data_IF_132426753754
#
_entry.id   IF_132426753754
#
_cell.length_a   1.000
_cell.length_b   1.000
_cell.length_c   1.000
_cell.angle_alpha   90.00
_cell.angle_beta   90.00
_cell.angle_gamma   90.00
#
_symmetry.space_group_name_H-M   'P 1'
#
loop_
_entity.id
_entity.type
_entity.pdbx_description
1 polymer ?
#
# COMPACT_ATOMS: atom_id res chain seq x y z
N UNK A 1 5.62 10.61 13.40
CA UNK A 1 4.74 10.91 12.20
C UNK A 1 6.08 11.03 10.82
N UNK A 2 5.06 9.40 10.11
CA UNK A 2 5.70 9.60 8.59
C UNK A 2 6.27 11.07 7.91
N UNK A 3 7.03 10.43 6.87
CA UNK A 3 7.32 11.64 6.12
C UNK A 3 5.73 12.60 5.39
N UNK A 4 5.02 11.21 4.43
CA UNK A 4 3.94 11.32 3.70
C UNK A 4 3.07 11.86 4.97
N UNK A 5 2.35 11.82 6.20
CA UNK A 5 1.47 12.76 7.07
C UNK A 5 2.53 13.75 7.42
N UNK A 6 3.65 14.48 7.52
CA UNK A 6 4.06 15.59 7.57
C UNK A 6 3.90 16.35 6.41
N UNK A 7 4.08 15.97 5.16
CA UNK A 7 4.05 16.27 3.74
C UNK A 7 2.50 17.03 3.17
N UNK A 8 1.39 15.97 3.74
CA UNK A 8 -0.01 16.03 3.95
C UNK A 8 -0.31 17.04 4.51
N UNK A 9 -0.23 17.20 6.00
CA UNK A 9 -0.41 18.70 6.58
C UNK A 9 0.00 19.54 5.97
N UNK A 10 1.41 19.27 5.45
CA UNK A 10 1.75 21.07 5.21
C UNK A 10 0.98 21.58 3.89
N UNK A 11 0.35 20.61 2.78
CA UNK A 11 -0.45 20.84 2.23
C UNK A 11 -1.64 21.58 2.30
N UNK A 12 -2.53 20.77 3.40
CA UNK A 12 -3.39 21.11 3.73
C UNK A 12 -3.62 22.37 4.33
N UNK A 13 -2.64 22.56 4.67
CA UNK A 13 -1.99 23.84 5.71
C UNK A 13 -1.89 25.14 5.12
N UNK A 14 -1.37 24.64 3.53
CA UNK A 14 -1.16 25.70 2.25
C UNK A 14 -2.97 26.25 1.40
N UNK A 15 -3.66 25.02 1.77
CA UNK A 15 -5.05 24.98 1.02
C UNK A 15 -6.12 25.56 1.95
N UNK A 16 -5.59 25.90 3.38
CA UNK A 16 -6.73 26.61 4.18
C UNK A 16 -7.17 28.46 3.73
N UNK A 17 -6.55 28.49 2.90
CA UNK A 17 -7.05 30.20 2.42
C UNK A 17 -7.83 30.20 1.15
N UNK A 18 -9.06 30.53 1.20
CA UNK A 18 -9.65 30.53 0.08
C UNK A 18 -9.28 31.71 -0.55
N UNK A 19 -9.35 31.72 -1.93
CA UNK A 19 -9.32 32.60 -3.10
C UNK A 19 -10.55 33.84 -2.68
N UNK A 20 -11.56 34.09 -2.14
CA UNK A 20 -12.27 34.74 -2.02
C UNK A 20 -11.69 35.62 -0.78
N UNK A 21 -10.96 35.69 0.24
CA UNK A 21 -10.25 36.19 1.05
C UNK A 21 -11.43 36.51 2.58
N UNK A 22 -12.01 35.60 2.99
CA UNK A 22 -12.74 35.82 3.81
C UNK A 22 -12.02 35.87 5.43
N UNK A 23 -10.51 35.81 5.60
CA UNK A 23 -10.39 35.56 6.79
C UNK A 23 -8.54 36.13 6.67
N UNK A 24 -8.07 36.92 5.59
CA UNK A 24 -7.01 37.55 5.38
C UNK A 24 -5.63 36.80 5.68
N UNK A 25 -5.11 37.13 4.34
CA UNK A 25 -3.91 37.74 3.30
C UNK A 25 -4.06 37.82 2.17
N UNK A 26 -4.13 38.93 1.48
CA UNK A 26 -4.60 39.14 0.52
C UNK A 26 -2.79 38.52 -0.58
N UNK A 27 -3.41 37.86 -1.61
CA UNK A 27 -2.14 37.76 -1.94
C UNK A 27 -1.43 35.63 -2.06
N UNK A 28 -0.99 35.52 -3.62
CA UNK A 28 -1.01 34.15 -4.35
C UNK A 28 -1.30 33.30 -2.83
N UNK A 29 -2.28 33.03 -1.73
CA UNK A 29 -2.33 31.68 -1.10
C UNK A 29 -3.81 31.49 -1.39
N UNK A 30 -4.17 30.12 -1.70
CA UNK A 30 -4.86 29.17 -2.00
C UNK A 30 -4.48 28.16 -3.08
N UNK A 31 -5.43 27.42 -3.99
CA UNK A 31 -5.41 26.18 -4.27
C UNK A 31 -3.94 26.56 -5.36
N UNK A 32 -3.81 27.97 -6.30
CA UNK A 32 -2.82 27.88 -7.07
C UNK A 32 -1.88 28.95 -6.97
N UNK A 33 -1.69 29.05 -5.37
CA UNK A 33 -0.54 29.43 -5.21
C UNK A 33 0.95 28.31 -5.24
N UNK A 34 1.91 29.19 -5.84
CA UNK A 34 3.37 28.62 -5.73
C UNK A 34 3.88 27.55 -4.54
N UNK A 35 3.16 28.27 -3.53
CA UNK A 35 3.51 27.52 -1.88
C UNK A 35 2.76 25.95 -2.20
N UNK A 36 1.44 26.03 -2.51
CA UNK A 36 0.28 25.32 -2.63
C UNK A 36 1.06 23.95 -3.61
N UNK A 37 1.39 24.52 -4.54
CA UNK A 37 1.76 23.63 -6.21
C UNK A 37 3.00 22.99 -5.29
N UNK A 38 4.03 23.68 -4.87
CA UNK A 38 5.18 23.27 -4.72
C UNK A 38 5.27 22.10 -3.32
N UNK A 39 4.15 22.20 -2.69
CA UNK A 39 3.67 21.67 -1.05
C UNK A 39 3.35 19.96 -2.27
N UNK A 40 2.12 20.31 -3.05
CA UNK A 40 1.49 19.36 -3.92
C UNK A 40 2.74 18.46 -4.50
N UNK A 41 3.79 19.29 -5.41
CA UNK A 41 4.76 18.09 -6.19
C UNK A 41 5.23 17.45 -4.98
N UNK A 42 6.10 18.27 -3.67
CA UNK A 42 6.56 17.44 -2.78
C UNK A 42 5.78 16.11 -2.17
N UNK A 43 4.65 16.14 -1.95
CA UNK A 43 3.71 15.52 -1.38
C UNK A 43 3.86 14.27 -2.48
N UNK A 44 3.29 15.04 -3.63
CA UNK A 44 3.52 13.60 -4.88
C UNK A 44 5.16 12.74 -4.95
N UNK A 45 6.02 13.08 -5.00
CA UNK A 45 7.17 12.60 -4.91
C UNK A 45 7.18 11.62 -3.89
N UNK A 46 6.97 11.97 -2.48
CA UNK A 46 7.00 11.38 -1.11
C UNK A 46 6.09 10.18 -1.37
N UNK A 47 4.69 10.31 -1.74
CA UNK A 47 4.06 9.07 -2.51
C UNK A 47 4.38 8.00 -2.96
N UNK A 48 5.23 8.76 -4.01
CA UNK A 48 5.62 7.57 -5.43
C UNK A 48 6.89 6.71 -4.85
N UNK A 49 7.83 7.70 -3.87
CA UNK A 49 8.86 6.52 -3.44
C UNK A 49 8.36 5.69 -2.03
N UNK A 50 7.32 5.95 -1.34
CA UNK A 50 6.75 5.32 -0.30
C UNK A 50 6.22 3.95 -0.95
N UNK A 51 5.53 4.30 -1.84
CA UNK A 51 4.28 3.58 -2.98
C UNK A 51 5.27 2.21 -3.43
N UNK A 52 6.33 2.63 -4.11
CA UNK A 52 7.57 1.05 -4.28
C UNK A 52 8.32 0.91 -3.50
N UNK A 53 8.36 0.99 -1.83
CA UNK A 53 9.07 0.67 -0.95
C UNK A 53 8.20 -0.75 -0.25
N UNK A 54 6.99 -0.53 -0.63
CA UNK A 54 6.34 -1.46 0.18
C UNK A 54 6.56 -2.94 -0.60
N UNK A 55 6.70 -3.33 -1.69
CA UNK A 55 6.79 -4.22 -2.89
C UNK A 55 7.89 -4.42 -2.22
N UNK A 56 8.36 -6.28 -1.98
CA UNK A 56 9.68 -7.24 -2.12
C UNK A 56 9.43 -8.15 -2.94
N UNK A 57 10.97 -8.78 -3.52
CA UNK A 57 10.73 -9.72 -4.38
C UNK A 57 9.88 -11.06 -4.34
N UNK A 58 9.50 -11.40 -4.76
CA UNK A 58 8.69 -12.63 -4.16
C UNK A 58 9.64 -14.07 -3.52
N UNK A 59 11.25 -14.04 -3.52
CA UNK A 59 12.30 -14.75 -3.24
C UNK A 59 12.28 -14.58 -1.32
N UNK A 60 11.79 -13.48 -1.20
CA UNK A 60 11.74 -12.86 -0.21
C UNK A 60 10.66 -12.88 0.81
N UNK A 61 9.44 -13.68 0.12
CA UNK A 61 8.19 -13.97 0.66
C UNK A 61 7.98 -14.86 2.26
N UNK A 62 7.46 -14.30 3.08
CA UNK A 62 7.60 -15.29 4.48
C UNK A 62 6.56 -16.79 4.05
N UNK A 63 7.30 -18.06 4.25
CA UNK A 63 6.87 -19.18 3.91
C UNK A 63 6.42 -19.77 5.09
N UNK A 64 5.97 -19.25 6.01
CA UNK A 64 5.01 -19.61 7.10
C UNK A 64 3.51 -19.54 7.66
N UNK A 65 2.95 -19.68 6.50
CA UNK A 65 1.81 -19.72 6.47
C UNK A 65 0.91 -18.41 6.92
N UNK A 66 2.17 -16.74 6.87
CA UNK A 66 1.40 -15.49 7.05
C UNK A 66 0.78 -15.22 5.64
N UNK A 67 -0.48 -14.74 5.40
CA UNK A 67 -0.91 -13.97 4.75
C UNK A 67 -0.57 -12.76 4.16
N UNK A 68 -0.17 -13.09 2.65
CA UNK A 68 0.83 -11.55 1.95
C UNK A 68 -0.45 -10.77 0.90
N UNK A 69 -0.08 -9.52 0.42
CA UNK A 69 -0.44 -9.60 -1.11
C UNK A 69 0.59 -9.24 -2.10
N UNK A 70 -0.24 -10.55 -3.02
CA UNK A 70 1.55 -10.88 -4.22
C UNK A 70 0.66 -10.27 -5.33
N UNK A 71 1.56 -9.63 -6.10
CA UNK A 71 1.33 -9.27 -7.45
C UNK A 71 1.39 -10.38 -8.30
N UNK A 72 0.11 -10.30 -9.23
CA UNK A 72 0.16 -11.52 -9.90
C UNK A 72 0.61 -11.38 -11.59
N UNK A 73 1.02 -11.71 -12.22
CA UNK A 73 1.77 -11.06 -13.58
C UNK A 73 0.71 -11.42 -14.77
N UNK A 74 0.23 -12.84 -14.79
CA UNK A 74 -0.43 -13.30 -15.89
C UNK A 74 -1.68 -11.85 -15.54
N UNK A 75 -2.80 -11.61 -14.36
CA UNK A 75 -4.05 -11.51 -14.17
C UNK A 75 -4.05 -9.71 -14.12
N UNK A 76 -2.36 -9.04 -13.84
CA UNK A 76 -2.14 -7.93 -12.81
C UNK A 76 -3.01 -7.61 -12.24
N UNK A 77 -3.16 -8.11 -11.52
CA UNK A 77 -3.85 -7.79 -9.91
C UNK A 77 -2.95 -8.22 -8.63
N UNK A 78 -3.26 -7.36 -7.59
CA UNK A 78 -2.85 -7.97 -6.23
C UNK A 78 -3.70 -9.31 -6.05
N UNK A 79 -3.30 -10.42 -5.43
CA UNK A 79 -4.02 -11.28 -4.84
C UNK A 79 -3.49 -11.66 -3.13
N UNK A 80 -4.44 -12.17 -2.16
CA UNK A 80 -4.06 -12.21 -1.25
C UNK A 80 -3.49 -13.74 -1.15
N UNK A 81 -2.95 -13.89 -0.66
CA UNK A 81 -1.77 -15.84 -0.57
C UNK A 81 -1.11 -15.81 0.38
N UNK A 82 -1.23 -17.30 1.04
CA UNK A 82 -0.42 -17.67 2.19
C UNK A 82 0.52 -19.21 1.49
N UNK A 83 1.58 -19.29 2.48
CA UNK A 83 2.11 -20.27 2.10
C UNK A 83 1.95 -21.72 2.74
N UNK A 84 1.35 -22.75 2.24
CA UNK A 84 1.06 -24.19 2.95
C UNK A 84 2.66 -25.30 2.63
N UNK A 85 2.78 -25.50 3.77
CA UNK A 85 4.10 -26.49 3.86
C UNK A 85 3.69 -28.03 3.45
N UNK A 86 2.51 -28.35 3.41
CA UNK A 86 1.95 -29.83 2.95
C UNK A 86 1.88 -29.38 1.26
N UNK A 87 1.70 -28.31 0.52
CA UNK A 87 1.68 -27.96 -0.64
C UNK A 87 -0.02 -28.81 -1.17
N UNK A 88 0.36 -29.02 -2.78
CA UNK A 88 -0.74 -29.27 -3.34
C UNK A 88 -0.53 -29.90 -4.70
N UNK A 89 -0.42 -31.32 -5.01
CA UNK A 89 -0.11 -31.84 -6.14
C UNK A 89 -0.58 -31.78 -7.51
N UNK A 90 0.04 -31.04 -8.03
CA UNK A 90 -0.62 -30.55 -9.64
C UNK A 90 0.20 -30.43 -10.52
N UNK A 91 -0.28 -31.38 -11.52
CA UNK A 91 0.55 -32.01 -12.74
C UNK A 91 2.60 -32.49 -12.58
N UNK A 92 2.27 -32.66 -11.57
CA UNK A 92 3.54 -33.25 -10.95
C UNK A 92 4.29 -32.63 -10.58
N UNK A 93 4.20 -30.99 -9.94
CA UNK A 93 4.50 -30.53 -9.37
C UNK A 93 3.90 -30.19 -7.85
N UNK A 94 4.67 -29.71 -6.80
CA UNK A 94 3.73 -29.51 -5.69
C UNK A 94 3.66 -28.03 -5.36
N UNK A 95 2.15 -27.33 -5.19
CA UNK A 95 2.16 -25.74 -5.00
C UNK A 95 2.18 -25.33 -3.80
N UNK A 96 2.72 -24.74 -3.63
CA UNK A 96 2.50 -24.02 -2.12
C UNK A 96 1.74 -22.96 -1.42
N UNK A 97 1.69 -22.28 -2.68
CA UNK A 97 0.90 -20.56 -2.75
C UNK A 97 -0.34 -20.73 -2.48
N UNK A 98 -1.10 -20.72 -1.60
CA UNK A 98 -2.46 -20.75 -1.71
C UNK A 98 -2.97 -19.64 -1.75
N UNK A 99 -3.76 -19.54 -2.36
CA UNK A 99 -5.28 -18.51 -1.95
C UNK A 99 -5.54 -18.02 -1.17
N UNK A 100 -6.04 -16.84 0.09
CA UNK A 100 -6.46 -16.62 0.97
C UNK A 100 -7.62 -17.81 1.28
N UNK A 101 -8.64 -17.91 0.57
CA UNK A 101 -9.77 -18.54 0.64
C UNK A 101 -9.59 -20.32 0.11
N UNK A 102 -8.13 -20.38 -0.06
CA UNK A 102 -8.26 -22.22 0.11
C UNK A 102 -8.81 -22.14 -1.39
N UNK A 103 -9.61 -21.61 -2.38
CA UNK A 103 -9.90 -21.82 -3.41
C UNK A 103 -8.80 -22.69 -4.44
N UNK A 104 -8.06 -22.11 -4.69
CA UNK A 104 -6.87 -22.05 -5.44
C UNK A 104 -5.77 -22.05 -5.04
N UNK A 105 -4.59 -22.39 -5.80
CA UNK A 105 -3.25 -22.79 -5.85
C UNK A 105 -2.59 -22.28 -6.90
N UNK A 106 -1.38 -21.77 -6.74
CA UNK A 106 -0.80 -20.89 -7.91
C UNK A 106 0.74 -21.33 -7.63
N UNK A 107 1.72 -21.70 -8.68
CA UNK A 107 2.94 -21.90 -8.78
C UNK A 107 3.51 -20.59 -8.89
N UNK A 108 4.81 -20.51 -7.93
CA UNK A 108 5.82 -19.39 -7.69
C UNK A 108 5.61 -18.37 -8.40
N UNK A 109 6.10 -19.05 -9.69
CA UNK A 109 6.59 -17.87 -11.10
C UNK A 109 5.46 -16.55 -11.54
N UNK A 110 4.13 -17.69 -11.22
CA UNK A 110 2.91 -16.16 -11.79
C UNK A 110 3.09 -15.12 -10.34
N UNK A 111 4.15 -14.98 -9.67
CA UNK A 111 3.51 -13.84 -8.40
C UNK A 111 5.36 -13.36 -9.01
N UNK A 112 5.45 -12.09 -8.94
CA UNK A 112 6.62 -11.00 -9.05
C UNK A 112 7.16 -10.55 -7.72
N UNK A 113 6.10 -9.94 -7.37
CA UNK A 113 6.15 -8.87 -5.54
C UNK A 113 5.23 -9.53 -4.95
N UNK A 114 5.63 -8.87 -3.93
CA UNK A 114 4.53 -8.97 -2.43
C UNK A 114 4.93 -7.98 -1.82
N UNK A 115 4.12 -7.69 -0.85
CA UNK A 115 4.29 -6.82 0.51
C UNK A 115 2.88 -7.40 1.88
N UNK A 116 3.33 -7.07 2.73
CA UNK A 116 2.27 -7.42 4.02
C UNK A 116 1.33 -6.75 4.20
N UNK A 117 -0.25 -7.42 4.34
CA UNK A 117 -1.16 -6.98 4.42
C UNK A 117 -1.20 -6.06 5.42
N UNK A 118 -2.17 -4.58 5.65
CA UNK A 118 -1.94 -3.71 6.68
C UNK A 118 -2.51 -4.47 7.99
N UNK A 119 -1.83 -3.67 9.28
CA UNK A 119 -2.59 -4.55 10.26
C UNK A 119 -3.75 -4.38 10.76
N UNK A 120 -4.94 -5.22 11.42
CA UNK A 120 -5.80 -5.19 11.72
C UNK A 120 -6.33 -4.41 12.45
N UNK A 121 -7.39 -3.88 12.43
CA UNK A 121 -8.10 -2.65 13.49
C UNK A 121 -7.42 -3.10 14.87
N UNK A 122 -7.27 -2.21 15.92
CA UNK A 122 -7.02 -2.83 17.26
C UNK A 122 -8.40 -2.65 17.48
N UNK A 123 -9.23 -4.13 17.88
CA UNK A 123 -10.47 -4.16 18.99
C UNK A 123 -9.76 -3.58 20.06
N UNK A 124 -10.26 -2.64 20.67
CA UNK A 124 -10.55 -2.14 22.44
C UNK A 124 -10.83 -3.51 22.74
N UNK A 125 -10.42 -4.34 23.80
CA UNK A 125 -10.93 -5.40 24.06
C UNK A 125 -12.39 -5.01 24.82
N UNK A 126 -13.00 -6.15 24.49
CA UNK A 126 -14.43 -6.73 25.01
C UNK A 126 -14.11 -7.47 25.86
N UNK A 127 -14.17 -6.88 27.37
CA UNK A 127 -14.61 -7.62 28.68
C UNK A 127 -14.90 -9.00 28.41
N UNK A 128 -14.82 -9.80 28.04
CA UNK A 128 -15.49 -11.04 28.98
C UNK A 128 -15.84 -11.24 30.26
#
# INVERSE_FOLDING_TARGET
MTDITKAAKKLIDCVEFDMNGAGGKGGNGGLLSDTTLRAAHDLRVIMSREAVSAWKTMDTAPRNGTVIQAWHTVHKCPISILWNEQGHDFNGETLHWFERSYTTVWPEHVFSHWMPLPSQPMTKGGAA
#
